data_IF_193049120295
#
_entry.id   IF_193049120295
#
_cell.length_a   1.000
_cell.length_b   1.000
_cell.length_c   1.000
_cell.angle_alpha   90.00
_cell.angle_beta   90.00
_cell.angle_gamma   90.00
#
_symmetry.space_group_name_H-M   'P 1'
#
loop_
_entity.id
_entity.type
_entity.pdbx_description
1 polymer ?
#
# COMPACT_ATOMS: atom_id res chain seq x y z
N UNK A 1 -35.11 3.52 12.46
CA UNK A 1 -34.48 3.31 10.76
C UNK A 1 -33.15 4.50 10.53
N UNK A 2 -33.27 6.29 11.37
CA UNK A 2 -32.15 7.17 10.87
C UNK A 2 -30.59 6.50 11.55
N UNK A 3 -30.91 5.85 12.46
CA UNK A 3 -29.71 4.86 13.46
C UNK A 3 -29.15 3.97 12.75
N UNK A 4 -29.71 3.02 11.96
CA UNK A 4 -29.36 1.65 10.56
C UNK A 4 -28.47 2.78 9.80
N UNK A 5 -29.41 3.71 9.25
CA UNK A 5 -28.49 4.48 8.29
C UNK A 5 -27.31 4.97 8.60
N UNK A 6 -27.39 5.77 9.41
CA UNK A 6 -26.13 6.62 10.23
C UNK A 6 -25.19 5.42 10.03
N UNK A 7 -25.03 4.22 10.75
CA UNK A 7 -24.48 3.56 10.94
C UNK A 7 -23.63 2.62 9.92
N UNK A 8 -24.50 2.35 8.95
CA UNK A 8 -23.98 1.58 7.67
C UNK A 8 -23.52 2.85 6.93
N UNK A 9 -24.04 4.26 6.66
CA UNK A 9 -23.31 5.60 6.41
C UNK A 9 -21.39 5.58 7.31
N UNK A 10 -21.30 5.76 8.18
CA UNK A 10 -20.69 5.08 9.15
C UNK A 10 -19.46 4.07 8.76
N UNK A 11 -19.87 2.89 8.71
CA UNK A 11 -19.14 2.02 8.73
C UNK A 11 -18.67 1.91 6.69
N UNK A 12 -19.89 2.49 5.37
CA UNK A 12 -18.63 2.38 4.42
C UNK A 12 -17.59 3.86 4.03
N UNK A 13 -18.01 4.71 5.17
CA UNK A 13 -17.04 5.92 5.10
C UNK A 13 -15.50 5.35 5.81
N UNK A 14 -15.54 4.60 6.93
CA UNK A 14 -14.26 3.81 7.34
C UNK A 14 -13.47 2.82 6.49
N UNK A 15 -14.52 1.96 5.59
CA UNK A 15 -13.96 1.31 4.18
C UNK A 15 -13.12 1.22 3.26
N UNK A 16 -13.86 2.75 2.51
CA UNK A 16 -13.13 3.59 1.64
C UNK A 16 -12.58 5.09 2.39
N UNK A 17 -11.65 5.14 1.63
CA UNK A 17 -11.21 6.73 1.47
C UNK A 17 -10.87 6.93 0.10
N UNK A 18 -10.77 8.27 0.22
CA UNK A 18 -10.54 9.05 -1.31
C UNK A 18 -9.04 9.31 -1.08
N UNK A 19 -7.82 9.28 -1.25
CA UNK A 19 -6.55 9.70 -1.31
C UNK A 19 -6.03 10.33 -2.42
N UNK A 20 -5.29 11.69 -2.04
CA UNK A 20 -4.50 12.27 -3.55
C UNK A 20 -3.17 11.29 -3.74
N UNK A 21 -3.13 10.93 -5.45
CA UNK A 21 -1.87 10.53 -5.59
C UNK A 21 -0.79 11.42 -5.41
N UNK A 22 0.31 10.82 -4.66
CA UNK A 22 1.68 11.50 -4.94
C UNK A 22 2.74 10.89 -5.26
N UNK A 23 3.41 11.36 -6.46
CA UNK A 23 4.20 10.65 -7.36
C UNK A 23 3.57 10.09 -8.86
N UNK A 24 4.56 9.96 -9.71
CA UNK A 24 4.18 9.16 -10.92
C UNK A 24 4.72 7.72 -11.55
N UNK A 25 3.96 6.55 -10.46
CA UNK A 25 4.36 5.47 -10.20
C UNK A 25 3.60 4.96 -11.60
N UNK A 26 2.35 5.08 -11.66
CA UNK A 26 1.46 4.81 -12.54
C UNK A 26 1.07 5.01 -14.05
N UNK A 27 1.87 6.04 -14.11
CA UNK A 27 1.39 7.06 -15.55
C UNK A 27 2.07 5.97 -16.63
N UNK A 28 0.84 6.17 -17.71
CA UNK A 28 0.32 6.91 -17.89
C UNK A 28 -1.51 7.25 -17.07
N UNK A 29 -1.45 6.16 -16.43
CA UNK A 29 -2.57 5.41 -16.23
C UNK A 29 -3.22 6.23 -14.99
N UNK A 30 -2.46 6.54 -14.10
CA UNK A 30 -2.63 7.56 -12.75
C UNK A 30 -1.36 8.42 -12.85
N UNK A 31 -1.44 9.34 -12.64
CA UNK A 31 -0.84 10.96 -12.42
C UNK A 31 -0.74 11.59 -11.08
N UNK A 32 0.18 12.09 -10.94
CA UNK A 32 0.07 13.01 -9.63
C UNK A 32 -0.71 14.21 -9.38
N UNK A 33 -2.02 14.00 -7.98
CA UNK A 33 -3.27 14.72 -8.55
C UNK A 33 -4.54 14.35 -8.34
N UNK A 34 -4.36 13.25 -9.33
CA UNK A 34 -5.30 12.12 -9.15
C UNK A 34 -5.67 12.07 -8.16
N UNK A 35 -7.34 11.71 -8.19
CA UNK A 35 -8.06 11.52 -7.00
C UNK A 35 -8.57 9.93 -6.90
N UNK A 36 -8.13 8.75 -5.75
CA UNK A 36 -8.25 7.36 -6.47
C UNK A 36 -9.19 7.08 -4.81
N UNK A 37 -9.94 6.44 -5.17
CA UNK A 37 -10.75 5.65 -4.31
C UNK A 37 -9.99 4.12 -3.45
N UNK A 38 -9.44 3.93 -2.26
CA UNK A 38 -9.18 3.20 -1.47
C UNK A 38 -9.81 2.16 -0.67
N UNK A 39 -10.15 0.96 -1.18
CA UNK A 39 -10.10 -0.02 -0.21
C UNK A 39 -9.84 -0.50 1.06
N UNK A 40 -9.92 0.24 1.98
CA UNK A 40 -8.87 -0.26 3.69
C UNK A 40 -9.00 -1.66 4.11
N UNK A 41 -10.60 -2.26 3.67
CA UNK A 41 -10.89 -3.49 4.14
C UNK A 41 -9.88 -4.91 3.46
N UNK A 42 -9.33 -4.40 2.27
CA UNK A 42 -9.21 -5.53 1.33
C UNK A 42 -7.59 -5.88 1.88
N UNK A 43 -7.19 -5.41 2.66
CA UNK A 43 -5.93 -6.24 3.36
C UNK A 43 -6.35 -6.13 4.89
N UNK A 44 -7.18 -5.93 5.33
CA UNK A 44 -7.86 -5.62 7.03
C UNK A 44 -7.50 -4.44 6.81
N UNK A 45 -8.25 -4.21 8.18
CA UNK A 45 -8.39 -2.50 8.80
C UNK A 45 -7.21 -2.46 9.77
N UNK A 46 -6.75 -1.17 9.57
CA UNK A 46 -5.29 -0.86 9.72
C UNK A 46 -5.77 -0.36 11.03
N UNK A 47 -5.47 -0.18 12.17
CA UNK A 47 -5.54 -0.22 13.78
C UNK A 47 -4.35 0.85 14.35
N UNK A 48 -3.93 1.74 13.63
CA UNK A 48 -2.54 2.36 14.12
C UNK A 48 -1.61 2.72 13.22
N UNK A 49 -0.56 3.29 13.07
CA UNK A 49 0.13 3.50 11.95
C UNK A 49 1.76 2.69 13.47
N UNK A 50 2.42 2.79 12.38
CA UNK A 50 3.88 2.08 12.71
C UNK A 50 4.57 3.77 13.60
N UNK A 51 4.54 4.63 13.30
CA UNK A 51 5.46 6.12 14.06
C UNK A 51 3.80 6.52 14.81
N UNK A 52 2.58 6.37 15.20
CA UNK A 52 1.69 6.92 15.87
C UNK A 52 1.72 6.36 17.25
N UNK A 53 1.12 6.73 18.28
CA UNK A 53 0.82 7.01 19.51
C UNK A 53 0.18 5.59 19.66
N UNK A 54 -0.49 4.87 18.83
CA UNK A 54 -1.12 3.31 19.03
C UNK A 54 -0.41 2.51 18.22
N UNK A 55 -0.30 1.28 19.29
CA UNK A 55 0.39 -0.26 18.59
C UNK A 55 -0.02 -0.20 17.27
N UNK A 56 0.68 -0.43 15.83
CA UNK A 56 -0.12 -1.15 14.65
C UNK A 56 -0.50 -2.64 14.77
N UNK A 57 -1.73 -2.27 14.53
CA UNK A 57 -2.33 -4.01 14.14
C UNK A 57 -3.16 -4.07 13.27
N UNK A 58 -3.76 -5.04 12.85
CA UNK A 58 -4.63 -5.30 11.41
C UNK A 58 -5.98 -6.41 11.93
N UNK A 59 -7.05 -5.79 11.64
CA UNK A 59 -7.93 -6.79 11.87
C UNK A 59 -8.51 -7.49 10.67
N UNK A 60 -9.02 -8.66 10.89
CA UNK A 60 -9.13 -9.36 9.65
C UNK A 60 -7.92 -9.25 8.75
N UNK A 61 -6.73 -9.10 8.95
CA UNK A 61 -5.86 -9.32 7.52
C UNK A 61 -5.78 -10.43 6.79
N UNK A 62 -5.75 -9.48 5.49
CA UNK A 62 -5.40 -10.43 4.40
C UNK A 62 -4.38 -9.92 3.34
N UNK A 63 -3.53 -10.88 2.68
CA UNK A 63 -2.10 -10.68 2.25
C UNK A 63 -2.21 -10.08 0.72
N UNK A 64 -1.64 -9.47 0.49
CA UNK A 64 -1.45 -8.86 -0.81
C UNK A 64 -1.47 -9.49 -1.83
N UNK A 65 -1.40 -9.44 -3.07
CA UNK A 65 -1.41 -10.73 -3.95
C UNK A 65 -0.68 -10.08 -5.07
N UNK A 66 0.21 -10.37 -5.90
CA UNK A 66 0.80 -10.35 -7.03
C UNK A 66 0.00 -9.11 -8.19
N UNK A 67 0.12 -8.93 -8.42
CA UNK A 67 -0.68 -7.47 -9.38
C UNK A 67 -1.74 -6.63 -8.99
N UNK A 68 -1.72 -6.51 -7.59
CA UNK A 68 -2.80 -5.59 -7.05
C UNK A 68 -2.16 -4.43 -6.81
N UNK A 69 -3.12 -3.38 -6.90
CA UNK A 69 -2.51 -2.06 -7.31
C UNK A 69 -2.63 -1.11 -5.76
N UNK A 70 -1.61 -1.40 -4.98
CA UNK A 70 -2.02 -0.81 -3.94
C UNK A 70 -1.32 0.75 -3.16
N UNK A 71 -2.03 1.40 -2.28
CA UNK A 71 -1.74 2.54 -1.76
C UNK A 71 -1.18 1.90 -1.11
N UNK A 72 -0.14 2.67 -0.56
CA UNK A 72 0.91 2.40 0.96
C UNK A 72 1.66 4.09 1.25
N UNK A 73 1.78 4.32 2.56
CA UNK A 73 2.59 5.50 3.15
C UNK A 73 4.13 5.11 3.13
N UNK A 74 4.30 6.61 2.12
CA UNK A 74 5.76 6.33 2.00
C UNK A 74 6.54 6.20 3.19
N UNK A 75 7.58 5.49 3.00
CA UNK A 75 8.57 5.38 3.84
C UNK A 75 9.74 6.33 4.20
N UNK A 76 9.79 7.50 3.37
CA UNK A 76 10.63 8.36 3.46
C UNK A 76 9.84 10.29 3.57
N UNK A 77 10.44 10.72 5.04
CA UNK A 77 9.99 11.58 5.16
C UNK A 77 9.73 12.88 4.38
N UNK A 78 10.73 13.16 3.46
CA UNK A 78 11.52 14.31 2.21
C UNK A 78 9.94 13.74 1.31
N UNK A 79 9.63 12.62 1.07
CA UNK A 79 8.19 12.57 0.22
C UNK A 79 7.04 11.93 0.86
N UNK A 80 6.41 13.03 2.13
CA UNK A 80 4.76 12.52 2.35
C UNK A 80 4.19 12.52 2.02
N UNK A 81 2.90 11.44 2.12
CA UNK A 81 1.79 11.19 1.65
C UNK A 81 1.59 9.86 1.35
N UNK A 82 0.57 9.31 0.28
CA UNK A 82 0.33 7.94 -0.02
C UNK A 82 0.61 7.74 -1.69
N UNK A 83 1.50 6.66 -1.71
CA UNK A 83 1.96 6.25 -2.73
C UNK A 83 1.46 5.61 -3.63
N UNK A 84 1.34 5.16 -4.72
CA UNK A 84 0.36 3.70 -5.43
C UNK A 84 1.25 3.24 -6.56
N UNK A 85 1.68 2.19 -6.16
CA UNK A 85 2.56 1.78 -7.32
C UNK A 85 1.56 -0.49 -7.13
N UNK A 86 2.15 -0.98 -7.83
CA UNK A 86 1.71 -2.27 -8.41
C UNK A 86 2.56 -3.59 -7.31
N UNK A 87 1.91 -4.37 -7.08
CA UNK A 87 2.90 -5.27 -6.01
C UNK A 87 3.51 -6.20 -7.06
N UNK A 88 4.65 -6.61 -7.57
CA UNK A 88 5.63 -6.95 -8.13
C UNK A 88 5.96 -8.83 -7.08
N UNK A 89 6.60 -8.61 -6.08
CA UNK A 89 6.64 -9.80 -5.38
C UNK A 89 6.27 -9.60 -3.85
N UNK A 90 6.32 -11.11 -3.38
CA UNK A 90 5.76 -11.44 -2.04
C UNK A 90 6.74 -11.53 -1.63
N UNK A 91 6.39 -11.74 0.25
CA UNK A 91 7.47 -12.29 1.10
C UNK A 91 8.17 -13.48 1.38
N UNK A 92 9.20 -13.72 1.04
CA UNK A 92 10.05 -14.77 0.35
C UNK A 92 10.36 -14.53 -1.14
N UNK A 93 9.98 -14.06 -2.18
CA UNK A 93 10.03 -14.08 -3.22
C UNK A 93 11.77 -13.49 -3.55
N UNK A 94 12.39 -13.83 -4.70
CA UNK A 94 13.53 -13.00 -4.78
C UNK A 94 13.22 -11.93 -6.24
N UNK A 95 13.67 -11.00 -6.14
CA UNK A 95 13.73 -10.13 -6.88
C UNK A 95 15.22 -9.75 -7.72
N UNK A 96 15.24 -9.41 -8.95
CA UNK A 96 16.50 -8.80 -9.65
C UNK A 96 16.75 -7.67 -9.73
N UNK A 97 17.80 -7.30 -8.42
CA UNK A 97 18.54 -5.62 -8.99
C UNK A 97 19.47 -5.41 -9.78
N UNK A 98 19.69 -5.10 -11.11
CA UNK A 98 20.58 -5.06 -11.80
C UNK A 98 21.80 -6.36 -11.73
N UNK A 99 22.94 -6.82 -11.44
CA UNK A 99 22.84 -8.28 -10.73
C UNK A 99 22.96 -8.92 -9.78
N UNK A 100 22.26 -8.21 -8.90
CA UNK A 100 22.08 -8.45 -7.82
C UNK A 100 20.86 -9.03 -7.25
N UNK A 101 20.69 -10.42 -6.44
CA UNK A 101 19.39 -11.09 -6.37
C UNK A 101 19.15 -10.55 -4.52
N UNK A 102 17.90 -10.05 -4.66
CA UNK A 102 17.36 -9.50 -3.35
C UNK A 102 16.26 -10.33 -2.96
N UNK A 103 16.05 -11.05 -1.71
CA UNK A 103 14.91 -11.76 -0.92
C UNK A 103 14.11 -10.74 -0.59
N UNK A 104 13.03 -10.65 -0.79
CA UNK A 104 12.20 -9.93 0.03
C UNK A 104 11.93 -10.63 1.55
N UNK A 105 12.19 -9.61 2.56
CA UNK A 105 11.95 -10.15 3.74
C UNK A 105 10.12 -10.22 4.07
N UNK A 106 9.82 -11.54 4.73
CA UNK A 106 9.06 -11.93 5.37
C UNK A 106 8.56 -12.62 6.97
N UNK A 107 7.25 -12.91 7.66
CA UNK A 107 7.81 -13.79 8.93
C UNK A 107 8.23 -15.03 8.67
N UNK A 108 7.77 -15.98 7.72
CA UNK A 108 8.03 -17.28 7.26
C UNK A 108 9.16 -17.15 6.69
N UNK A 109 9.46 -16.74 5.58
CA UNK A 109 11.21 -16.60 4.72
C UNK A 109 11.96 -16.17 5.32
N UNK A 110 12.19 -15.03 6.00
CA UNK A 110 13.15 -14.66 6.70
C UNK A 110 13.08 -14.36 8.18
N UNK A 111 12.14 -14.34 8.68
CA UNK A 111 11.98 -14.27 10.56
C UNK A 111 12.00 -12.74 11.03
N UNK A 112 11.32 -12.47 9.69
CA UNK A 112 11.35 -10.80 9.96
C UNK A 112 10.25 -10.70 11.01
N UNK A 113 9.88 -9.03 11.71
CA UNK A 113 9.60 -8.70 12.43
C UNK A 113 7.62 -8.49 11.31
N UNK A 114 7.48 -8.33 10.32
CA UNK A 114 6.38 -8.19 9.50
C UNK A 114 7.13 -8.53 8.20
N UNK A 115 6.03 -8.60 7.23
CA UNK A 115 5.69 -8.95 6.02
C UNK A 115 6.09 -7.78 4.85
N UNK A 116 7.12 -7.95 4.20
CA UNK A 116 7.27 -6.95 3.47
C UNK A 116 7.31 -6.94 1.56
N UNK A 117 6.58 -6.29 0.86
CA UNK A 117 6.47 -6.46 -0.65
C UNK A 117 7.20 -5.57 -1.56
N UNK A 118 7.11 -5.76 -2.44
CA UNK A 118 7.81 -5.07 -3.89
C UNK A 118 6.67 -4.75 -4.41
N UNK A 119 7.25 -3.07 -4.58
CA UNK A 119 6.26 -2.82 -5.29
C UNK A 119 6.72 -1.96 -6.50
N UNK A 120 6.63 -1.79 -7.65
CA UNK A 120 7.10 -1.54 -9.11
C UNK A 120 6.00 -0.83 -9.58
N UNK A 121 6.84 0.53 -10.16
CA UNK A 121 6.04 1.52 -10.91
C UNK A 121 5.57 0.94 -12.46
N UNK A 122 5.14 1.14 -13.37
CA UNK A 122 4.72 0.80 -14.27
C UNK A 122 5.73 1.50 -15.31
N UNK A 123 6.35 3.15 -14.93
CA UNK A 123 6.38 3.79 -15.42
C UNK A 123 8.42 3.55 -15.16
N UNK A 124 9.03 3.45 -16.27
CA UNK A 124 10.89 3.07 -15.53
C UNK A 124 11.51 4.32 -14.85
N UNK A 125 11.16 5.39 -15.37
CA UNK A 125 11.51 6.62 -14.82
C UNK A 125 10.78 7.17 -13.85
N UNK A 126 10.34 5.88 -13.17
CA UNK A 126 9.71 6.51 -11.89
C UNK A 126 11.01 6.64 -10.57
N UNK A 127 10.81 7.41 -9.79
CA UNK A 127 11.94 7.09 -8.39
C UNK A 127 11.31 7.26 -7.03
N UNK A 128 9.94 6.59 -7.21
CA UNK A 128 9.09 6.24 -5.58
C UNK A 128 8.50 5.17 -6.38
N UNK A 129 9.47 3.98 -6.03
CA UNK A 129 9.35 2.62 -5.91
C UNK A 129 10.18 1.91 -5.56
N UNK A 130 9.89 0.64 -5.34
CA UNK A 130 10.69 -0.20 -4.43
C UNK A 130 12.24 -0.09 -5.10
N UNK A 131 12.55 0.07 -6.00
CA UNK A 131 14.02 -0.20 -6.46
C UNK A 131 14.57 0.98 -6.02
N UNK A 132 14.18 2.55 -5.69
CA UNK A 132 14.31 3.14 -4.97
C UNK A 132 14.38 3.08 -3.36
N UNK A 133 13.27 3.03 -2.49
CA UNK A 133 12.57 2.61 -1.32
C UNK A 133 13.05 1.70 -0.91
N UNK A 134 13.16 0.71 -1.10
CA UNK A 134 13.46 -0.73 -1.23
C UNK A 134 12.14 -1.31 -0.69
N UNK A 135 12.07 -2.99 -0.15
CA UNK A 135 10.92 -3.75 0.53
C UNK A 135 10.12 -2.57 0.70
N UNK A 136 8.62 -2.72 1.00
CA UNK A 136 7.77 -1.42 1.63
C UNK A 136 7.00 -3.33 3.06
N UNK A 137 6.69 -2.36 3.87
CA UNK A 137 6.36 -2.88 4.93
C UNK A 137 5.23 -2.78 4.94
N UNK A 138 4.35 -3.66 5.58
CA UNK A 138 2.75 -4.02 5.75
C UNK A 138 2.27 -3.54 6.72
N UNK A 139 2.85 -2.80 7.48
CA UNK A 139 2.23 -1.65 8.27
C UNK A 139 1.98 -0.28 7.55
N UNK A 140 2.37 -0.49 6.40
CA UNK A 140 2.70 0.99 5.81
C UNK A 140 1.59 0.87 4.47
N UNK A 141 0.88 -0.24 4.35
CA UNK A 141 -0.16 -1.09 3.50
C UNK A 141 -1.21 -0.34 3.75
N UNK A 142 -1.71 0.83 2.86
CA UNK A 142 -3.18 1.24 3.50
C UNK A 142 -4.25 0.46 2.70
N UNK A 143 -4.47 -0.01 1.38
CA UNK A 143 -5.39 -0.45 1.13
C UNK A 143 -5.07 -1.04 -0.56
N UNK A 144 -6.24 -1.65 -0.85
CA UNK A 144 -5.90 -1.62 -2.46
C UNK A 144 -6.69 -0.81 -3.33
N UNK A 145 -6.31 -0.09 -4.34
CA UNK A 145 -7.17 1.07 -5.12
C UNK A 145 -8.24 0.40 -5.69
N UNK A 146 -9.42 0.76 -5.90
CA UNK A 146 -10.55 0.24 -6.09
C UNK A 146 -10.24 0.77 -7.92
N UNK A 147 -10.74 2.26 -7.93
CA UNK A 147 -10.72 3.23 -9.06
C UNK A 147 -10.40 4.02 -8.92
N UNK A 148 -10.22 5.13 -9.91
CA UNK A 148 -9.76 6.47 -10.49
C UNK A 148 -10.61 7.53 -9.76
N UNK A 149 -11.21 8.77 -9.58
CA UNK A 149 -12.23 9.62 -9.44
C UNK A 149 -11.81 10.79 -10.45
N UNK A 150 -12.48 10.44 -11.55
CA UNK A 150 -12.21 12.05 -12.54
C UNK A 150 -12.92 13.06 -12.19
#
# INVERSE_FOLDING_TARGET
>A
MVAATLLVLGFRSLAFTVYTVEGNCLAPVLQQGDRILVNRWSYGLRTGRPDGLFSYGRVFARRVERGDIVAFDSPVDSLPGVLVCRCRALPGDTVRLGQDLLMIPGRTATCAAEDYYWMESLSPASRVDSRVLGPIAESRIVGRVCCVLY
#
